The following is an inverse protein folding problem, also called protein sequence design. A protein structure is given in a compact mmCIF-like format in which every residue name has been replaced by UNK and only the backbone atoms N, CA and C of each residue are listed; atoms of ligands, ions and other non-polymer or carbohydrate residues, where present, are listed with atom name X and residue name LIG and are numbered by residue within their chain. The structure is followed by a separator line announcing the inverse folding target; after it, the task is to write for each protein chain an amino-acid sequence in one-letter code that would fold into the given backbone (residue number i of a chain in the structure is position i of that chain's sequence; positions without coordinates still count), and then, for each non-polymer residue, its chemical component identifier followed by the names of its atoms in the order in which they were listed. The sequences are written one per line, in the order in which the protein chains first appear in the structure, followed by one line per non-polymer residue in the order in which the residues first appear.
data_IF_429104111586
#
_entry.id   IF_429104111586
#
_cell.length_a   1.000
_cell.length_b   1.000
_cell.length_c   1.000
_cell.angle_alpha   90.00
_cell.angle_beta   90.00
_cell.angle_gamma   90.00
#
_symmetry.space_group_name_H-M   'P 1'
#
loop_
_entity.id
_entity.type
_entity.pdbx_description
1 polymer ?
#
# COMPACT_ATOMS: atom_id res chain seq x y z
N UNK A 1 29.41 8.65 -4.32
CA UNK A 1 28.56 7.76 -4.52
C UNK A 1 27.84 7.78 -3.56
N UNK A 2 26.51 7.91 -3.69
CA UNK A 2 25.28 8.43 -2.95
C UNK A 2 24.04 7.81 -3.10
N UNK A 3 23.88 7.61 -1.27
CA UNK A 3 22.23 6.57 -0.84
C UNK A 3 21.83 7.19 -1.22
N UNK A 4 20.65 6.17 -2.06
CA UNK A 4 19.00 6.87 -2.26
C UNK A 4 18.36 6.55 -1.48
N UNK A 5 16.63 7.08 -1.67
CA UNK A 5 15.51 6.23 -1.87
C UNK A 5 14.93 5.06 -2.09
N UNK A 6 14.52 4.25 -1.97
CA UNK A 6 13.87 3.07 -2.43
C UNK A 6 12.58 2.95 -2.01
N UNK A 7 11.56 3.06 -2.59
CA UNK A 7 10.34 2.40 -2.17
C UNK A 7 10.32 1.04 -2.33
N UNK A 8 10.24 0.58 -1.20
CA UNK A 8 9.76 -1.04 -1.03
C UNK A 8 8.57 -1.37 -1.42
N UNK A 9 8.25 -2.93 -1.78
CA UNK A 9 6.82 -3.24 -1.99
C UNK A 9 7.04 -4.50 -1.81
N UNK A 10 5.71 -4.97 -1.91
CA UNK A 10 5.44 -6.85 -1.79
C UNK A 10 4.78 -7.08 -3.15
N UNK A 11 5.36 -8.20 -3.99
CA UNK A 11 4.85 -8.22 -5.23
C UNK A 11 4.46 -10.45 -4.79
N UNK A 12 3.89 -11.00 -4.95
CA UNK A 12 3.50 -12.58 -4.72
C UNK A 12 4.43 -13.20 -3.48
N UNK A 13 4.57 -12.14 -2.38
CA UNK A 13 5.15 -12.30 -1.31
C UNK A 13 6.33 -12.44 -0.88
N UNK A 14 7.25 -11.81 -2.71
CA UNK A 14 8.23 -11.21 -2.88
C UNK A 14 8.76 -9.85 -2.55
N UNK A 15 9.73 -9.53 -1.87
CA UNK A 15 10.14 -7.81 -1.96
C UNK A 15 10.74 -7.31 -2.77
N UNK A 16 10.32 -6.21 -3.40
CA UNK A 16 10.88 -5.49 -4.66
C UNK A 16 11.51 -3.90 -3.75
N UNK A 17 12.19 -3.33 -4.54
CA UNK A 17 12.45 -2.02 -4.41
C UNK A 17 12.70 -0.97 -5.85
N UNK A 18 12.01 -0.10 -5.85
CA UNK A 18 11.96 0.93 -6.94
C UNK A 18 12.55 2.49 -6.43
N UNK A 19 13.44 2.89 -7.52
CA UNK A 19 14.52 4.16 -6.88
C UNK A 19 12.96 5.55 -6.71
N UNK A 20 12.89 5.72 -5.63
CA UNK A 20 12.00 6.72 -5.48
C UNK A 20 11.73 7.98 -5.59
N UNK A 21 12.73 8.11 -6.92
CA UNK A 21 12.82 9.35 -7.46
C UNK A 21 12.20 9.19 -8.33
N UNK A 22 11.42 7.82 -9.14
CA UNK A 22 10.36 8.03 -9.90
C UNK A 22 9.31 8.06 -9.67
N UNK A 23 8.67 8.09 -8.55
CA UNK A 23 8.16 7.74 -8.11
C UNK A 23 6.92 9.27 -7.86
N UNK A 24 5.84 9.29 -8.12
CA UNK A 24 4.94 10.81 -8.51
C UNK A 24 3.82 10.13 -7.27
N UNK A 25 3.23 9.13 -7.43
CA UNK A 25 2.43 8.83 -5.99
C UNK A 25 1.75 7.81 -6.07
N UNK A 26 1.77 7.17 -4.86
CA UNK A 26 0.77 5.72 -3.83
C UNK A 26 -0.08 5.95 -3.20
N UNK A 27 -1.19 4.98 -4.05
CA UNK A 27 -2.30 4.70 -3.59
C UNK A 27 -3.05 3.48 -3.65
N UNK A 28 -4.01 3.10 -2.38
CA UNK A 28 -4.56 1.84 -2.93
C UNK A 28 -5.24 1.94 -4.72
N UNK A 29 -4.97 0.80 -4.71
CA UNK A 29 -6.09 0.56 -6.42
C UNK A 29 -7.60 0.62 -5.95
N UNK A 30 -7.30 1.46 -7.24
CA UNK A 30 -8.89 2.30 -7.55
C UNK A 30 -9.26 1.13 -9.19
N UNK A 31 -10.63 1.44 -9.14
CA UNK A 31 -11.21 0.86 -9.76
C UNK A 31 -10.38 1.28 -11.45
N UNK A 32 -9.94 0.50 -12.25
CA UNK A 32 -9.57 0.73 -13.56
C UNK A 32 -10.79 0.91 -14.66
N UNK A 33 -10.51 1.12 -15.66
CA UNK A 33 -11.84 1.44 -17.09
C UNK A 33 -10.76 0.40 -17.98
N UNK A 34 -11.03 -0.81 -18.66
CA UNK A 34 -10.85 -1.61 -19.02
C UNK A 34 -10.25 -1.16 -20.15
N UNK A 35 -9.38 -1.43 -21.09
CA UNK A 35 -8.81 -0.91 -22.45
C UNK A 35 -8.71 -1.90 -23.28
N UNK A 36 -9.35 -2.09 -24.22
CA UNK A 36 -9.08 -3.12 -25.51
C UNK A 36 -7.65 -3.04 -26.35
N UNK A 37 -7.67 -3.94 -26.69
CA UNK A 37 -5.80 -4.03 -27.82
C UNK A 37 -4.82 -3.47 -27.55
N UNK A 38 -4.78 -3.76 -25.74
CA UNK A 38 -3.30 -3.14 -24.78
C UNK A 38 -2.69 -4.22 -25.00
N UNK A 39 -0.94 -4.28 -24.69
CA UNK A 39 0.02 -5.45 -24.46
C UNK A 39 -0.93 -6.28 -22.90
N UNK A 40 -0.09 -7.25 -23.07
CA UNK A 40 -1.39 -8.05 -22.02
C UNK A 40 -1.33 -7.94 -20.67
N UNK A 41 -0.05 -7.30 -19.97
CA UNK A 41 0.72 -6.95 -18.78
C UNK A 41 -0.68 -5.11 -18.68
N UNK A 42 -1.29 -4.79 -19.66
CA UNK A 42 -1.83 -3.69 -18.70
C UNK A 42 -3.19 -3.82 -18.05
N UNK A 43 -3.46 -3.63 -16.92
CA UNK A 43 -4.27 -3.88 -16.62
C UNK A 43 -5.69 -2.83 -17.15
N UNK A 44 -5.56 -1.52 -17.14
CA UNK A 44 -7.00 -1.00 -17.86
C UNK A 44 -5.79 0.74 -17.78
N UNK A 45 -6.99 1.42 -18.04
CA UNK A 45 -6.57 2.81 -17.48
C UNK A 45 -6.85 3.26 -16.40
N UNK A 46 -6.49 4.30 -15.65
CA UNK A 46 -6.53 5.14 -14.38
C UNK A 46 -6.88 6.57 -15.03
N UNK A 47 -8.52 7.63 -14.43
CA UNK A 47 -7.84 8.92 -14.91
C UNK A 47 -7.55 9.58 -13.40
N UNK A 48 -6.20 10.04 -13.40
CA UNK A 48 -5.49 10.52 -12.39
C UNK A 48 -5.77 12.35 -12.56
N UNK A 49 -6.68 13.24 -11.82
CA UNK A 49 -6.99 14.91 -11.68
C UNK A 49 -7.49 15.00 -13.41
N UNK A 50 -7.78 13.85 -14.00
CA UNK A 50 -8.26 14.57 -15.88
C UNK A 50 -6.82 13.87 -16.46
N UNK A 51 -6.12 13.42 -16.05
CA UNK A 51 -4.81 12.89 -16.54
C UNK A 51 -5.28 10.56 -16.93
N UNK A 52 -5.06 10.39 -17.71
CA UNK A 52 -5.39 9.44 -18.32
C UNK A 52 -3.88 8.59 -18.10
N UNK A 53 -3.74 7.90 -16.96
CA UNK A 53 -2.19 6.95 -17.11
C UNK A 53 -2.43 5.60 -17.35
N UNK A 54 -2.19 4.87 -17.83
CA UNK A 54 -2.14 3.51 -17.72
C UNK A 54 -1.60 2.79 -16.81
N UNK A 55 -1.84 1.91 -16.48
CA UNK A 55 -2.00 0.59 -15.38
C UNK A 55 -1.37 -0.71 -15.64
N UNK A 56 -0.16 -0.78 -15.39
CA UNK A 56 0.11 -2.15 -15.79
C UNK A 56 0.23 -2.85 -14.23
N UNK A 57 0.24 -4.29 -14.72
CA UNK A 57 0.31 -5.56 -13.57
C UNK A 57 1.57 -5.70 -13.54
N UNK A 58 2.17 -5.57 -12.48
CA UNK A 58 3.62 -6.37 -12.47
C UNK A 58 3.93 -7.59 -11.91
N UNK A 59 2.99 -8.31 -11.86
CA UNK A 59 2.73 -9.26 -11.39
C UNK A 59 2.93 -10.30 -13.52
N UNK A 60 2.24 -9.57 -13.91
CA UNK A 60 2.14 -9.94 -15.59
C UNK A 60 3.42 -9.54 -16.20
N UNK A 61 3.88 -8.49 -16.18
CA UNK A 61 4.70 -8.23 -16.65
C UNK A 61 5.76 -9.05 -16.05
N UNK A 62 6.32 -9.04 -15.26
CA UNK A 62 7.28 -9.86 -14.73
C UNK A 62 6.76 -11.48 -15.01
N UNK A 63 6.00 -12.00 -15.65
CA UNK A 63 5.88 -13.48 -15.91
C UNK A 63 5.30 -14.12 -15.22
N UNK A 64 4.66 -13.66 -14.02
CA UNK A 64 3.86 -14.68 -12.87
C UNK A 64 2.23 -14.45 -13.74
N UNK A 65 1.53 -15.40 -13.31
CA UNK A 65 0.14 -15.47 -13.11
C UNK A 65 -0.83 -14.33 -11.99
N UNK A 66 -1.14 -13.65 -12.97
CA UNK A 66 -1.99 -12.66 -12.36
C UNK A 66 -3.41 -13.28 -11.45
N UNK A 67 -3.31 -12.87 -10.25
CA UNK A 67 -4.28 -13.34 -9.13
C UNK A 67 -4.98 -12.18 -9.48
N UNK A 68 -6.18 -12.64 -8.72
CA UNK A 68 -7.39 -11.30 -8.57
C UNK A 68 -6.87 -10.10 -7.57
N UNK A 69 -6.85 -8.84 -8.12
CA UNK A 69 -6.86 -7.84 -7.28
C UNK A 69 -7.72 -7.77 -6.15
N UNK A 70 -6.59 -7.65 -4.90
CA UNK A 70 -7.28 -7.06 -3.54
C UNK A 70 -7.74 -5.88 -3.31
N UNK A 71 -8.66 -5.29 -2.41
CA UNK A 71 -8.56 -4.00 -1.99
C UNK A 71 -7.42 -3.36 -1.42
N UNK A 72 -6.26 -3.87 -0.51
CA UNK A 72 -5.17 -3.83 0.20
C UNK A 72 -3.94 -3.60 -1.17
N UNK A 73 -4.05 -4.00 -2.13
CA UNK A 73 -3.27 -4.02 -3.21
C UNK A 73 -3.29 -2.19 -3.67
N UNK A 74 -1.87 -1.71 -4.33
CA UNK A 74 -1.62 -0.50 -4.67
C UNK A 74 -1.30 0.29 -5.93
N UNK A 75 -1.40 0.94 -6.35
CA UNK A 75 -1.05 1.32 -7.36
C UNK A 75 0.00 2.89 -7.00
N UNK A 76 1.46 2.40 -7.97
CA UNK A 76 2.43 2.70 -7.69
C UNK A 76 2.62 3.77 -8.92
N UNK A 77 2.40 5.27 -8.98
CA UNK A 77 2.48 5.47 -10.17
C UNK A 77 4.10 6.40 -10.33
N UNK A 78 4.32 5.73 -11.55
CA UNK A 78 6.17 6.45 -12.15
C UNK A 78 5.73 6.93 -12.55
N UNK A 79 6.94 8.02 -13.09
CA UNK A 79 7.06 8.86 -14.18
C UNK A 79 9.10 8.94 -14.14
N UNK A 80 9.16 8.43 -15.33
CA UNK A 80 10.20 8.28 -15.78
C UNK A 80 10.18 9.21 -17.57
N UNK A 81 10.98 10.23 -17.64
CA UNK A 81 11.53 10.88 -19.36
C UNK A 81 9.94 11.92 -19.13
N UNK A 82 8.85 10.56 -20.41
CA UNK A 82 7.62 11.38 -20.84
C UNK A 82 7.24 10.21 -20.79
N UNK A 83 7.15 9.10 -20.06
CA UNK A 83 6.63 7.98 -19.77
C UNK A 83 5.87 8.23 -18.37
N UNK A 84 4.45 8.68 -18.47
CA UNK A 84 3.80 8.56 -16.94
C UNK A 84 2.98 7.16 -17.02
N UNK A 85 3.19 6.04 -15.93
CA UNK A 85 2.29 4.65 -15.79
C UNK A 85 2.21 4.78 -14.52
N UNK A 86 1.01 3.71 -13.80
CA UNK A 86 0.85 3.03 -12.68
C UNK A 86 1.37 2.23 -12.80
N UNK A 87 1.82 1.37 -11.78
CA UNK A 87 2.08 -0.44 -11.84
C UNK A 87 0.94 -1.13 -10.35
N UNK A 88 0.61 -1.87 -10.70
CA UNK A 88 -0.14 -2.34 -9.47
C UNK A 88 1.18 -3.64 -8.72
N UNK A 89 0.96 -3.41 -7.31
CA UNK A 89 1.34 -3.77 -6.53
C UNK A 89 0.48 -4.78 -5.37
N UNK A 90 1.03 -5.65 -4.70
CA UNK A 90 0.12 -6.16 -3.39
C UNK A 90 -0.25 -5.49 -2.24
N UNK A 91 1.61 -4.66 -2.01
CA UNK A 91 1.13 -3.72 -0.30
C UNK A 91 2.90 -2.86 -0.81
N UNK A 92 3.03 -1.72 -0.51
CA UNK A 92 3.28 -0.82 -0.52
C UNK A 92 4.30 -1.19 0.86
N UNK A 93 5.60 -0.87 1.21
CA UNK A 93 6.18 -0.90 2.36
C UNK A 93 6.74 0.57 2.99
N UNK A 94 8.04 0.50 3.31
CA UNK A 94 8.49 1.83 3.80
C UNK A 94 9.58 2.41 2.79
N UNK A 95 10.15 3.41 2.66
CA UNK A 95 11.56 4.16 1.56
C UNK A 95 12.26 3.38 2.81
N UNK A 96 13.07 2.61 1.97
CA UNK A 96 14.57 2.04 2.59
C UNK A 96 15.78 3.05 1.97
N UNK A 97 17.03 3.64 2.70
CA UNK A 97 17.87 4.48 1.86
C UNK A 97 19.23 2.99 1.62
N UNK A 98 19.19 3.16 0.09
CA UNK A 98 20.20 2.18 0.03
C UNK A 98 21.21 2.60 -0.38
N UNK A 99 22.80 2.17 -0.58
CA UNK A 99 24.22 2.98 -1.04
C UNK A 99 24.16 1.80 -2.93
N UNK A 100 24.40 2.79 -3.44
CA UNK A 100 24.45 2.34 -4.92
C UNK A 100 25.30 0.94 -4.85
N UNK A 101 26.77 0.96 -4.38
CA UNK A 101 27.35 -0.05 -4.24
C UNK A 101 26.89 -1.69 -3.28
N UNK A 102 25.93 -1.36 -2.59
CA UNK A 102 25.84 -2.27 -2.21
C UNK A 102 24.25 -3.12 -2.88
N UNK A 103 23.90 -2.42 -4.48
CA UNK A 103 23.18 -3.78 -5.24
C UNK A 103 23.97 -4.44 -6.19
N UNK A 104 23.54 -5.30 -5.91
CA UNK A 104 24.59 -6.57 -6.53
C UNK A 104 24.07 -7.31 -7.83
N UNK A 105 24.58 -6.98 -8.80
CA UNK A 105 24.21 -7.07 -10.06
C UNK A 105 24.77 -8.64 -10.70
N UNK A 106 25.49 -9.03 -10.07
CA UNK A 106 25.91 -10.39 -9.98
C UNK A 106 25.26 -11.24 -9.96
N UNK A 107 24.31 -11.78 -10.86
CA UNK A 107 23.40 -12.65 -10.98
C UNK A 107 23.65 -14.44 -11.24
N UNK A 108 25.02 -14.15 -11.81
CA UNK A 108 25.84 -15.57 -12.49
C UNK A 108 26.35 -16.81 -11.92
N UNK A 109 26.68 -16.32 -10.67
CA UNK A 109 27.38 -17.55 -9.57
C UNK A 109 26.99 -17.77 -8.17
N UNK A 110 26.31 -18.47 -8.19
CA UNK A 110 25.73 -18.87 -6.77
C UNK A 110 24.74 -19.53 -6.67
N UNK A 111 24.44 -20.20 -5.81
CA UNK A 111 23.35 -21.07 -5.08
C UNK A 111 21.77 -19.86 -4.89
N UNK A 112 22.13 -18.82 -4.77
CA UNK A 112 20.84 -17.65 -5.25
C UNK A 112 20.35 -17.92 -6.15
N UNK A 113 21.32 -18.07 -7.67
CA UNK A 113 20.68 -18.58 -9.16
C UNK A 113 20.00 -19.87 -9.25
N UNK A 114 20.05 -20.59 -8.57
CA UNK A 114 19.33 -22.12 -8.56
C UNK A 114 18.46 -22.21 -7.39
N UNK A 115 18.40 -21.19 -6.53
CA UNK A 115 16.79 -21.38 -5.66
C UNK A 115 15.67 -20.19 -6.32
N UNK A 116 16.18 -18.89 -6.65
CA UNK A 116 15.07 -18.16 -7.26
C UNK A 116 14.75 -18.76 -9.10
N UNK A 117 15.82 -19.66 -9.42
CA UNK A 117 15.45 -20.45 -11.01
C UNK A 117 14.35 -21.44 -10.91
N UNK A 118 14.59 -22.13 -9.17
CA UNK A 118 13.65 -22.78 -9.19
C UNK A 118 12.07 -22.36 -8.50
N UNK A 119 11.91 -21.47 -8.04
CA UNK A 119 11.00 -20.73 -7.34
C UNK A 119 10.19 -19.51 -8.34
N UNK A 120 10.50 -19.16 -9.40
CA UNK A 120 10.35 -17.84 -10.08
C UNK A 120 10.60 -17.79 -11.75
N UNK A 121 9.73 -17.80 -12.64
CA UNK A 121 10.09 -17.12 -14.14
C UNK A 121 10.74 -16.57 -14.47
N UNK A 122 11.89 -16.65 -14.06
CA UNK A 122 13.31 -16.22 -14.08
C UNK A 122 13.16 -15.33 -15.71
N UNK A 123 13.07 -15.96 -17.03
CA UNK A 123 13.50 -15.35 -18.57
C UNK A 123 12.86 -13.83 -18.42
N UNK A 124 11.40 -13.85 -17.75
CA UNK A 124 10.68 -12.45 -18.02
C UNK A 124 10.86 -11.17 -17.52
N UNK A 125 11.71 -11.89 -16.13
CA UNK A 125 12.21 -10.33 -15.15
C UNK A 125 13.71 -9.99 -15.48
N UNK A 126 14.32 -10.64 -15.88
CA UNK A 126 15.63 -10.27 -16.14
C UNK A 126 16.10 -9.16 -16.55
N UNK A 127 15.28 -8.13 -18.06
CA UNK A 127 15.25 -7.11 -18.22
C UNK A 127 15.35 -5.79 -17.86
N UNK A 128 13.96 -6.28 -16.40
CA UNK A 128 13.52 -5.62 -15.34
C UNK A 128 13.77 -5.26 -14.39
N UNK A 129 15.18 -6.03 -14.08
CA UNK A 129 15.74 -6.36 -12.84
C UNK A 129 17.11 -5.49 -12.73
N UNK A 130 17.05 -4.21 -12.15
CA UNK A 130 19.03 -3.66 -11.78
C UNK A 130 19.65 -4.85 -10.45
N UNK A 131 19.26 -4.82 -10.12
CA UNK A 131 20.35 -5.73 -8.77
C UNK A 131 19.37 -6.44 -7.72
N UNK A 132 19.85 -7.36 -6.47
CA UNK A 132 19.28 -7.44 -5.77
C UNK A 132 20.13 -6.56 -4.30
N UNK A 133 19.73 -5.96 -3.17
CA UNK A 133 19.85 -5.76 -1.93
C UNK A 133 19.88 -6.90 -1.04
N UNK A 134 20.33 -7.12 -0.10
CA UNK A 134 20.23 -7.64 1.29
C UNK A 134 20.20 -7.01 2.26
N UNK A 135 19.18 -6.29 2.79
CA UNK A 135 18.72 -5.66 3.99
C UNK A 135 18.21 -6.32 4.88
N UNK A 136 19.18 -6.38 6.05
CA UNK A 136 18.96 -7.71 7.26
C UNK A 136 18.80 -8.83 7.10
N UNK A 137 17.59 -9.56 7.29
CA UNK A 137 17.42 -10.85 6.87
C UNK A 137 16.59 -11.23 5.23
N UNK A 138 16.34 -9.81 4.79
CA UNK A 138 15.36 -9.65 3.65
C UNK A 138 15.81 -9.72 2.45
N UNK A 139 15.64 -10.28 1.05
CA UNK A 139 16.39 -9.83 -0.11
C UNK A 139 15.19 -8.90 -1.07
N UNK A 140 15.76 -7.72 -1.11
CA UNK A 140 15.16 -6.68 -2.12
C UNK A 140 15.49 -6.53 -3.24
N UNK A 141 14.24 -7.31 -4.49
CA UNK A 141 14.78 -6.85 -5.83
C UNK A 141 14.48 -6.20 -6.05
N UNK A 142 15.83 -5.18 -6.55
CA UNK A 142 15.38 -3.75 -7.18
C UNK A 142 15.57 -3.74 -8.66
N UNK A 143 13.88 -3.47 -9.06
CA UNK A 143 13.77 -3.25 -10.64
C UNK A 143 14.45 -2.19 -10.95
N UNK A 144 14.75 -2.04 -12.48
CA UNK A 144 14.88 -0.49 -13.24
C UNK A 144 13.75 -0.70 -14.10
N UNK A 145 13.65 1.25 -13.41
CA UNK A 145 12.49 1.57 -13.99
C UNK A 145 12.44 1.65 -15.86
N UNK A 146 13.50 2.54 -16.13
CA UNK A 146 13.43 2.33 -17.87
C UNK A 146 13.62 1.46 -18.45
N UNK A 147 13.67 0.22 -18.06
CA UNK A 147 13.74 -1.14 -18.79
C UNK A 147 12.25 -1.84 -18.37
N UNK A 148 11.48 -1.10 -17.05
CA UNK A 148 10.34 -2.05 -16.64
C UNK A 148 9.17 -1.19 -17.42
N UNK A 149 9.44 -0.11 -17.55
CA UNK A 149 8.00 1.12 -18.54
C UNK A 149 8.30 0.71 -19.84
N UNK A 150 9.31 -0.22 -20.14
CA UNK A 150 9.35 0.13 -21.91
C UNK A 150 8.57 -1.31 -22.63
N UNK A 151 7.89 -1.54 -23.78
CA UNK A 151 6.75 -2.14 -24.23
C UNK A 151 7.96 -3.28 -24.22
N UNK A 152 7.39 -4.49 -23.84
CA UNK A 152 8.09 -6.02 -24.45
C UNK A 152 7.56 -6.31 -26.23
N UNK A 153 8.74 -6.13 -26.31
CA UNK A 153 8.34 -6.56 -28.11
C UNK A 153 8.00 -8.46 -28.33
N UNK A 154 7.14 -8.41 -29.24
CA UNK A 154 6.45 -9.63 -28.99
C UNK A 154 7.12 -11.00 -29.36
N UNK A 155 8.88 -10.53 -29.48
CA UNK A 155 9.73 -11.48 -30.73
C UNK A 155 10.41 -12.42 -29.36
N UNK A 156 10.38 -11.97 -28.09
CA UNK A 156 11.09 -12.57 -26.69
C UNK A 156 10.33 -13.56 -26.34
N UNK A 157 9.40 -13.83 -26.80
CA UNK A 157 8.53 -14.74 -25.66
C UNK A 157 8.40 -16.19 -27.03
N UNK A 158 8.82 -16.25 -28.11
CA UNK A 158 9.51 -17.32 -28.98
C UNK A 158 10.47 -18.09 -28.61
N UNK A 159 11.17 -17.88 -27.48
CA UNK A 159 12.28 -19.32 -27.20
C UNK A 159 11.71 -19.96 -25.90
N UNK A 160 10.67 -20.05 -25.30
CA UNK A 160 10.12 -20.82 -24.44
C UNK A 160 9.95 -22.09 -24.91
N UNK A 161 10.54 -22.78 -24.60
CA UNK A 161 10.54 -24.70 -24.70
C UNK A 161 8.92 -25.25 -25.05
N UNK A 162 9.04 -25.57 -26.01
CA UNK A 162 7.71 -26.10 -26.14
C UNK A 162 7.27 -27.23 -25.99
N UNK A 163 7.93 -27.75 -24.85
CA UNK A 163 7.67 -29.10 -24.09
C UNK A 163 6.49 -28.80 -22.60
N UNK A 164 6.64 -27.75 -23.14
CA UNK A 164 5.50 -26.79 -21.37
C UNK A 164 3.86 -26.70 -21.89
N UNK A 165 3.96 -26.96 -23.22
CA UNK A 165 2.40 -26.62 -24.04
C UNK A 165 1.35 -27.97 -23.49
N UNK A 166 2.01 -29.18 -23.39
CA UNK A 166 0.62 -30.24 -23.20
C UNK A 166 0.30 -30.25 -21.84
N UNK A 167 0.44 -29.47 -20.62
CA UNK A 167 -0.30 -30.08 -19.53
C UNK A 167 -0.99 -28.71 -19.13
N UNK A 168 -1.40 -27.17 -20.30
CA UNK A 168 -2.09 -26.11 -19.87
C UNK A 168 -3.03 -25.87 -21.31
N UNK A 169 -3.65 -26.61 -21.88
CA UNK A 169 -4.83 -26.78 -22.96
C UNK A 169 -6.07 -27.41 -22.43
N UNK A 170 -7.31 -26.66 -21.58
CA UNK A 170 -8.41 -26.56 -22.30
C UNK A 170 -8.93 -25.52 -21.65
N UNK A 171 -8.79 -24.68 -20.73
CA UNK A 171 -9.62 -24.15 -19.61
C UNK A 171 -9.31 -23.04 -19.64
N UNK A 172 -8.12 -22.36 -19.92
CA UNK A 172 -7.43 -21.04 -19.40
C UNK A 172 -7.43 -20.12 -20.94
N UNK A 173 -7.70 -20.52 -22.18
CA UNK A 173 -7.82 -19.23 -23.21
C UNK A 173 -9.37 -18.77 -23.14
N UNK A 174 -10.65 -19.69 -22.45
CA UNK A 174 -11.46 -19.21 -22.72
C UNK A 174 -11.56 -18.28 -21.43
N UNK A 175 -10.58 -18.45 -20.30
CA UNK A 175 -10.96 -17.35 -19.45
C UNK A 175 -10.28 -16.13 -19.47
N UNK A 176 -9.17 -15.92 -20.14
CA UNK A 176 -8.12 -15.26 -20.76
C UNK A 176 -9.33 -13.81 -21.25
N UNK A 177 -9.91 -14.81 -22.26
CA UNK A 177 -10.91 -13.66 -23.83
C UNK A 177 -11.74 -13.14 -23.25
N UNK A 178 -12.87 -13.26 -22.13
CA UNK A 178 -14.03 -13.65 -21.77
C UNK A 178 -13.63 -12.22 -20.54
N UNK A 179 -12.38 -11.88 -19.67
CA UNK A 179 -12.19 -11.09 -18.53
C UNK A 179 -12.32 -9.72 -18.76
N UNK A 180 -11.69 -9.15 -20.41
CA UNK A 180 -11.19 -7.95 -20.62
C UNK A 180 -12.19 -6.94 -20.67
N UNK A 181 -12.85 -7.25 -20.52
CA UNK A 181 -14.35 -6.38 -20.74
C UNK A 181 -14.73 -5.29 -19.04
N UNK A 182 -14.44 -6.15 -18.22
CA UNK A 182 -14.45 -6.30 -16.78
C UNK A 182 -13.04 -5.94 -15.95
N UNK A 183 -13.11 -4.93 -15.01
CA UNK A 183 -12.17 -4.68 -14.14
C UNK A 183 -12.51 -5.80 -12.62
N UNK A 184 -11.96 -6.51 -12.00
CA UNK A 184 -12.52 -7.74 -11.05
C UNK A 184 -13.57 -7.60 -11.02
N UNK A 185 -14.26 -9.02 -12.26
CA UNK A 185 -15.38 -9.36 -12.37
C UNK A 185 -15.86 -9.77 -11.08
N UNK A 186 -14.97 -11.10 -9.89
CA UNK A 186 -15.45 -11.94 -8.88
C UNK A 186 -15.35 -10.97 -7.61
N UNK A 187 -15.16 -9.58 -7.77
CA UNK A 187 -15.03 -8.32 -6.45
C UNK A 187 -16.67 -8.67 -6.15
N UNK A 188 -16.90 -8.62 -4.41
CA UNK A 188 -17.94 -8.35 -3.69
C UNK A 188 -18.68 -7.37 -3.68
N UNK A 189 -19.83 -6.88 -3.78
CA UNK A 189 -20.38 -5.68 -3.96
C UNK A 189 -19.89 -4.40 -3.12
N UNK A 190 -19.16 -4.71 -1.94
CA UNK A 190 -18.61 -4.24 -1.38
C UNK A 190 -17.15 -3.64 -1.65
N UNK A 191 -16.44 -4.42 -2.12
CA UNK A 191 -14.95 -4.48 -2.64
C UNK A 191 -15.50 -3.14 -4.03
N UNK A 192 -16.01 -3.66 -4.78
CA UNK A 192 -16.12 -2.55 -6.19
C UNK A 192 -16.89 -1.38 -5.82
N UNK A 193 -17.87 -1.16 -4.10
CA UNK A 193 -17.58 0.30 -4.36
C UNK A 193 -16.95 1.12 -3.66
N UNK A 194 -15.81 0.08 -2.91
CA UNK A 194 -14.85 0.84 -2.50
C UNK A 194 -13.37 1.03 -3.71
N UNK A 195 -13.05 0.35 -4.76
CA UNK A 195 -12.77 0.81 -5.79
C UNK A 195 -12.87 2.05 -6.33
N UNK A 196 -14.64 1.75 -6.99
CA UNK A 196 -14.95 2.81 -7.42
C UNK A 196 -14.54 4.28 -6.78
N UNK A 197 -15.08 3.98 -5.43
CA UNK A 197 -14.85 5.51 -4.50
C UNK A 197 -13.75 5.86 -4.33
N UNK A 198 -12.44 5.17 -4.78
CA UNK A 198 -11.25 5.70 -5.05
C UNK A 198 -11.01 6.02 -5.81
N UNK A 199 -11.24 5.47 -6.99
CA UNK A 199 -11.34 6.05 -8.26
C UNK A 199 -12.15 7.63 -8.32
N UNK A 200 -13.27 7.53 -8.22
CA UNK A 200 -13.85 8.91 -8.10
C UNK A 200 -12.94 10.05 -7.00
N UNK A 201 -12.37 9.74 -5.61
CA UNK A 201 -11.26 10.24 -5.15
C UNK A 201 -10.01 11.09 -5.91
N UNK A 202 -9.70 10.14 -6.85
CA UNK A 202 -8.39 10.56 -7.69
C UNK A 202 -8.96 11.40 -8.44
N UNK A 203 -10.20 11.27 -9.11
CA UNK A 203 -10.64 12.13 -10.39
C UNK A 203 -11.02 13.61 -10.00
N UNK A 204 -11.44 13.54 -8.53
CA UNK A 204 -11.70 15.00 -7.69
C UNK A 204 -10.64 15.70 -6.92
N UNK A 205 -9.71 15.16 -7.23
CA UNK A 205 -8.82 15.88 -6.40
C UNK A 205 -8.58 17.75 -7.25
N UNK A 206 -8.75 18.37 -6.53
CA UNK A 206 -8.81 20.00 -7.25
C UNK A 206 -7.67 20.36 -7.86
N UNK A 207 -8.28 21.24 -8.92
CA UNK A 207 -7.38 22.01 -10.01
C UNK A 207 -5.99 22.62 -9.35
N UNK A 208 -4.97 22.63 -9.99
CA UNK A 208 -3.37 23.21 -9.52
C UNK A 208 -3.46 24.06 -8.92
N UNK A 209 -4.19 24.20 -7.64
CA UNK A 209 -3.86 24.72 -6.36
C UNK A 209 -2.35 23.91 -6.16
N UNK A 210 -1.35 24.16 -6.32
CA UNK A 210 0.05 23.62 -5.28
C UNK A 210 -0.24 22.78 -4.37
N UNK A 211 0.05 21.31 -4.09
CA UNK A 211 -0.34 20.34 -3.46
C UNK A 211 0.75 21.01 -2.16
N UNK A 212 1.23 21.83 -2.07
CA UNK A 212 1.86 23.01 -0.67
C UNK A 212 0.62 23.82 -0.41
N UNK A 213 -0.55 22.40 0.98
CA UNK A 213 -1.44 23.17 1.16
C UNK A 213 -2.52 22.26 1.40
N UNK A 214 -2.50 21.04 1.45
CA UNK A 214 -3.19 19.74 1.14
C UNK A 214 -2.78 19.11 2.23
N UNK A 215 -3.01 18.65 3.53
CA UNK A 215 -2.94 17.47 4.36
C UNK A 215 -3.08 16.54 3.99
N UNK A 216 -2.17 15.56 3.99
CA UNK A 216 -2.63 13.87 3.46
C UNK A 216 -3.39 13.27 4.38
N UNK A 217 -4.12 12.66 4.60
CA UNK A 217 -4.83 12.30 5.93
C UNK A 217 -5.20 10.96 5.15
N UNK A 218 -4.77 9.19 5.67
CA UNK A 218 -5.03 8.37 6.42
C UNK A 218 -6.29 7.92 6.41
N UNK A 219 -7.25 7.06 5.85
CA UNK A 219 -8.61 6.73 6.21
C UNK A 219 -8.55 4.83 6.94
N UNK A 220 -8.75 5.29 8.63
CA UNK A 220 -8.95 3.91 9.14
C UNK A 220 -9.85 3.84 9.54
N UNK A 221 -10.42 2.35 9.65
CA UNK A 221 -11.55 2.02 10.23
C UNK A 221 -11.57 1.26 11.78
N UNK A 222 -12.52 2.02 12.69
CA UNK A 222 -12.75 2.01 14.16
C UNK A 222 -13.75 1.60 14.55
N UNK A 223 -13.88 0.40 14.58
CA UNK A 223 -15.61 -0.29 15.47
C UNK A 223 -16.52 -0.27 14.77
N UNK A 224 -16.06 -0.54 13.17
CA UNK A 224 -17.07 0.02 11.83
C UNK A 224 -17.61 1.41 11.62
N UNK A 225 -16.64 2.37 12.01
CA UNK A 225 -16.51 4.09 11.57
C UNK A 225 -15.26 3.72 11.22
N UNK A 226 -15.20 4.71 10.08
CA UNK A 226 -14.16 5.62 9.59
C UNK A 226 -13.74 6.99 10.24
N UNK A 227 -12.11 6.98 10.73
CA UNK A 227 -11.22 8.35 11.20
C UNK A 227 -10.27 8.40 10.13
N UNK A 228 -10.47 9.45 9.88
CA UNK A 228 -9.12 10.62 9.46
C UNK A 228 -7.90 11.20 10.25
N UNK A 229 -6.22 10.18 9.93
CA UNK A 229 -5.30 10.38 10.95
C UNK A 229 -4.60 11.17 9.97
N UNK A 230 -3.34 12.50 10.70
CA UNK A 230 -2.88 12.79 10.04
C UNK A 230 -1.71 11.93 9.32
N UNK A 231 -1.25 11.58 7.87
CA UNK A 231 -0.29 10.95 7.90
C UNK A 231 0.71 11.27 8.18
N UNK A 232 1.33 12.23 8.05
CA UNK A 232 2.43 13.08 8.78
C UNK A 232 3.33 12.34 10.12
N UNK A 233 1.97 12.14 10.88
CA UNK A 233 2.31 11.50 11.81
C UNK A 233 2.48 9.66 12.11
N UNK A 234 2.20 9.44 10.83
CA UNK A 234 2.24 7.83 10.73
C UNK A 234 3.83 7.00 10.21
N UNK A 235 4.18 6.93 10.47
CA UNK A 235 5.50 6.04 10.14
C UNK A 235 5.37 4.81 9.31
N UNK A 236 4.44 3.75 9.52
CA UNK A 236 3.76 2.82 9.07
C UNK A 236 2.60 2.17 9.37
N UNK A 237 2.12 1.37 8.17
CA UNK A 237 0.63 0.47 8.57
C UNK A 237 1.30 -1.28 8.14
N UNK A 238 0.89 -1.63 10.05
CA UNK A 238 1.81 -3.02 9.56
C UNK A 238 0.32 -4.26 9.86
N UNK A 239 0.92 -5.69 9.59
CA UNK A 239 -0.28 -6.43 10.24
C UNK A 239 0.18 -7.08 11.80
N UNK A 240 -0.38 -7.54 12.48
CA UNK A 240 -0.57 -7.83 13.72
C UNK A 240 -0.44 -9.30 13.52
N UNK A 241 0.67 -10.28 13.64
CA UNK A 241 1.06 -11.18 13.34
C UNK A 241 1.10 -11.73 15.13
N UNK A 242 1.85 -11.38 15.76
CA UNK A 242 2.00 -12.14 16.98
C UNK A 242 2.60 -10.78 17.93
N UNK A 243 1.47 -10.77 19.35
CA UNK A 243 1.90 -9.55 20.34
C UNK A 243 2.42 -10.33 21.29
N UNK A 244 2.88 -9.91 22.23
CA UNK A 244 4.12 -10.10 23.33
C UNK A 244 3.20 -9.45 24.71
N UNK A 245 2.53 -10.32 25.26
CA UNK A 245 2.28 -9.66 26.66
C UNK A 245 3.00 -9.03 27.36
N UNK A 246 2.15 -8.09 27.93
CA UNK A 246 2.75 -7.16 28.81
C UNK A 246 1.77 -7.44 29.93
N UNK A 247 2.91 -8.04 31.45
CA UNK A 247 2.37 -8.26 32.75
C UNK A 247 1.96 -6.83 33.67
N UNK A 248 0.25 -7.27 34.54
CA UNK A 248 -0.38 -5.80 34.69
C UNK A 248 -0.25 -4.33 34.21
N UNK A 249 -0.72 -4.65 32.73
CA UNK A 249 -0.67 -3.41 32.30
C UNK A 249 -1.79 -2.66 32.13
N UNK A 250 -2.53 -1.49 31.91
CA UNK A 250 -3.67 -1.17 31.68
C UNK A 250 -4.68 -2.01 30.70
N UNK A 251 -5.78 -1.89 30.27
CA UNK A 251 -6.48 -2.74 29.15
C UNK A 251 -6.58 -1.83 28.39
N UNK A 252 -6.17 -0.74 28.17
CA UNK A 252 -5.72 -0.08 26.61
C UNK A 252 -4.25 -1.02 25.77
N UNK A 253 -3.61 -1.13 26.44
CA UNK A 253 -2.25 -1.43 26.24
C UNK A 253 -2.95 -2.94 25.98
N UNK A 254 -2.79 -3.46 24.60
CA UNK A 254 -2.38 -4.63 23.83
C UNK A 254 -1.50 -4.99 24.17
N UNK A 255 -0.36 -4.84 24.03
CA UNK A 255 1.37 -5.23 24.38
C UNK A 255 2.02 -5.03 23.05
N UNK A 256 3.17 -5.64 23.25
CA UNK A 256 4.32 -5.40 22.64
C UNK A 256 4.39 -6.00 20.91
N UNK A 257 4.75 -5.52 19.75
CA UNK A 257 5.13 -6.58 19.06
C UNK A 257 6.94 -5.86 18.77
N UNK A 258 7.16 -6.94 18.02
CA UNK A 258 8.73 -6.73 17.29
C UNK A 258 8.54 -6.39 16.15
N UNK A 259 8.76 -4.95 15.72
CA UNK A 259 8.60 -4.46 14.21
C UNK A 259 10.44 -3.89 14.15
N UNK A 260 10.46 -4.76 13.03
CA UNK A 260 12.10 -4.52 12.42
C UNK A 260 13.57 -4.62 13.56
N UNK A 261 13.12 -5.07 14.73
CA UNK A 261 14.49 -5.26 15.82
C UNK A 261 13.90 -4.45 16.61
N UNK A 262 12.95 -3.13 16.52
CA UNK A 262 12.13 -2.31 17.37
C UNK A 262 11.15 -3.02 18.05
N UNK A 263 10.99 -2.33 19.65
CA UNK A 263 9.57 -3.14 20.27
C UNK A 263 9.24 -2.00 20.17
N UNK A 264 7.43 -2.23 19.76
CA UNK A 264 6.54 -1.24 19.57
C UNK A 264 5.23 -1.77 20.73
N UNK A 265 4.87 -0.71 21.53
CA UNK A 265 3.79 -1.10 22.42
C UNK A 265 2.48 -0.80 21.04
N UNK A 266 1.67 -1.99 21.40
CA UNK A 266 0.35 -1.23 20.55
C UNK A 266 -0.61 -0.89 21.90
N UNK A 267 -1.53 0.31 21.36
CA UNK A 267 -2.37 0.56 22.33
C UNK A 267 -3.54 0.48 21.34
N UNK A 268 -5.11 0.03 22.32
CA UNK A 268 -6.37 0.19 21.84
C UNK A 268 -6.85 1.69 22.06
N UNK A 269 -6.78 2.36 21.56
CA UNK A 269 -7.65 3.57 21.42
C UNK A 269 -9.09 3.50 21.55
N UNK A 270 -9.49 2.61 21.18
CA UNK A 270 -11.44 2.32 21.14
C UNK A 270 -12.35 2.89 22.23
N UNK A 271 -11.09 2.46 23.49
CA UNK A 271 -11.82 2.51 24.76
C UNK A 271 -11.37 4.33 25.74
N UNK A 272 -11.07 5.29 24.85
CA UNK A 272 -10.71 6.61 24.82
C UNK A 272 -12.04 7.47 24.27
N UNK A 273 -11.87 6.65 22.77
CA UNK A 273 -13.11 7.10 21.84
C UNK A 273 -14.65 6.37 22.46
N UNK A 274 -14.52 6.33 23.59
CA UNK A 274 -15.81 5.82 23.79
C UNK A 274 -16.41 4.42 23.05
N UNK A 275 -15.86 4.01 22.46
CA UNK A 275 -15.69 2.81 21.75
C UNK A 275 -16.06 1.21 21.88
N UNK A 276 -16.81 0.63 21.58
CA UNK A 276 -16.63 -0.97 22.16
C UNK A 276 -15.88 -1.86 21.73
N UNK A 277 -14.48 -1.42 21.36
CA UNK A 277 -13.28 -1.82 20.99
C UNK A 277 -13.11 -3.57 21.23
N UNK A 278 -13.99 -4.59 20.71
CA UNK A 278 -13.81 -5.70 21.90
C UNK A 278 -13.25 -6.91 20.51
N UNK A 279 -12.89 -6.26 18.93
CA UNK A 279 -11.88 -7.55 18.47
C UNK A 279 -10.63 -7.52 18.08
N UNK A 280 -9.85 -8.69 18.37
CA UNK A 280 -8.99 -9.13 17.90
C UNK A 280 -8.24 -8.06 17.09
N UNK A 281 -7.02 -7.40 17.05
CA UNK A 281 -6.90 -6.19 15.99
C UNK A 281 -5.95 -7.11 15.14
N UNK A 282 -6.40 -6.85 13.66
CA UNK A 282 -5.31 -7.65 12.70
C UNK A 282 -4.36 -6.49 12.38
N UNK A 283 -4.50 -5.59 12.46
CA UNK A 283 -3.61 -4.63 11.78
C UNK A 283 -3.33 -3.31 13.03
N UNK A 284 -2.16 -2.75 12.88
CA UNK A 284 -1.37 -1.37 13.62
C UNK A 284 -1.48 -0.11 12.37
N UNK A 285 -1.51 0.91 13.17
CA UNK A 285 -1.05 2.24 12.53
C UNK A 285 0.00 2.58 13.60
N UNK A 286 1.99 2.25 13.34
CA UNK A 286 2.68 2.90 13.79
C UNK A 286 2.95 4.33 13.78
N UNK A 287 2.45 4.87 14.68
CA UNK A 287 2.51 6.44 14.68
C UNK A 287 3.85 7.55 15.64
N UNK A 288 4.69 7.60 14.71
CA UNK A 288 5.83 8.13 15.23
C UNK A 288 5.87 10.04 15.98
N UNK A 289 6.03 10.85 16.73
CA UNK A 289 6.21 11.56 17.34
C UNK A 289 7.48 11.89 18.24
N UNK A 290 8.11 12.94 18.47
CA UNK A 290 9.75 13.01 18.72
C UNK A 290 10.10 12.44 20.35
N UNK A 291 8.94 12.14 21.11
CA UNK A 291 8.64 11.62 22.10
C UNK A 291 8.32 10.08 21.97
N UNK A 292 8.03 9.60 21.60
CA UNK A 292 7.41 8.13 21.73
C UNK A 292 6.94 7.82 20.04
N UNK A 293 7.27 6.44 19.74
CA UNK A 293 6.66 5.19 18.81
C UNK A 293 5.84 4.34 19.13
N UNK A 294 4.46 4.22 18.63
CA UNK A 294 3.49 3.91 19.73
C UNK A 294 2.72 3.35 18.40
N UNK A 295 2.08 1.70 18.70
CA UNK A 295 1.32 1.15 17.32
C UNK A 295 -0.12 1.11 17.68
N UNK A 296 -0.75 2.57 16.84
CA UNK A 296 -2.39 1.95 17.23
C UNK A 296 -3.02 0.99 16.19
N UNK A 297 -3.78 0.38 17.39
CA UNK A 297 -4.86 -1.01 16.67
C UNK A 297 -6.05 -0.35 15.92
N UNK A 298 -6.35 -0.81 14.87
CA UNK A 298 -6.62 -0.34 14.12
C UNK A 298 -7.42 -1.66 13.53
N UNK A 299 -8.98 -1.93 13.22
CA UNK A 299 -9.27 -2.68 12.13
C UNK A 299 -9.17 -3.12 10.75
N UNK A 300 -9.02 -1.94 9.99
CA UNK A 300 -8.43 -1.65 8.66
C UNK A 300 -7.85 -0.29 8.13
N UNK A 301 -6.84 -0.13 7.37
CA UNK A 301 -6.89 0.74 6.38
C UNK A 301 -7.15 1.05 5.57
N UNK A 302 -8.05 2.11 4.94
CA UNK A 302 -9.00 2.07 3.63
C UNK A 302 -8.64 2.74 2.82
N UNK A 303 -7.94 4.32 2.76
CA UNK A 303 -7.56 4.72 1.52
C UNK A 303 -6.73 6.24 2.20
N UNK A 304 -5.85 6.81 1.77
CA UNK A 304 -5.49 7.87 1.47
C UNK A 304 -5.60 9.26 0.63
N UNK A 305 -6.75 9.96 1.39
CA UNK A 305 -7.44 11.50 0.71
C UNK A 305 -6.30 12.51 1.16
N UNK A 306 -6.17 13.60 0.29
CA UNK A 306 -5.81 14.78 0.45
C UNK A 306 -6.86 15.70 0.62
N UNK A 307 -6.96 16.90 2.25
CA UNK A 307 -7.82 17.43 2.64
C UNK A 307 -7.60 18.89 2.31
N UNK A 308 -8.00 20.29 1.59
CA UNK A 308 -8.06 21.22 2.17
C UNK A 308 -8.28 21.69 3.91
N UNK A 309 -7.92 23.04 4.54
CA UNK A 309 -8.22 23.10 5.80
C UNK A 309 -10.01 23.46 5.23
N UNK A 310 -10.46 23.88 4.10
CA UNK A 310 -11.86 24.12 3.89
C UNK A 310 -12.95 23.26 4.08
N UNK A 311 -11.81 22.13 3.50
CA UNK A 311 -13.29 20.62 3.71
C UNK A 311 -13.56 20.42 4.81
N UNK A 312 -12.68 20.66 5.95
CA UNK A 312 -12.77 20.25 7.23
C UNK A 312 -14.07 21.37 7.87
N UNK A 313 -15.17 20.40 7.74
CA UNK A 313 -16.10 20.82 9.10
C UNK A 313 -16.34 20.75 10.16
N UNK A 314 -16.64 22.09 11.13
CA UNK A 314 -17.03 21.64 12.72
C UNK A 314 -17.37 20.68 13.07
N UNK A 315 -17.14 20.15 14.25
CA UNK A 315 -18.13 18.70 14.89
C UNK A 315 -19.43 19.00 15.22
N UNK A 316 -20.17 18.07 14.16
CA UNK A 316 -21.66 18.39 14.43
C UNK A 316 -21.89 18.31 15.85
N UNK A 317 -22.89 18.78 16.70
CA UNK A 317 -23.37 18.54 17.95
C UNK A 317 -23.86 17.39 18.38
N UNK A 318 -24.57 16.72 16.92
CA UNK A 318 -25.47 15.24 17.07
C UNK A 318 -24.55 14.34 16.76
N UNK A 319 -22.75 14.52 16.43
CA UNK A 319 -21.89 12.96 16.53
C UNK A 319 -21.76 12.95 18.04
N UNK A 320 -22.06 11.93 18.83
CA UNK A 320 -21.92 11.62 20.10
C UNK A 320 -21.35 10.68 20.39
N UNK A 321 -20.41 10.12 19.30
CA UNK A 321 -19.87 8.92 19.11
C UNK A 321 -18.45 8.57 19.97
N UNK A 322 -17.44 10.05 19.76
CA UNK A 322 -16.41 10.27 20.03
C UNK A 322 -16.22 11.41 20.62
N UNK A 323 -15.59 12.28 21.90
CA UNK A 323 -15.70 13.53 22.36
C UNK A 323 -14.88 14.41 21.39
N UNK A 324 -15.34 15.25 21.84
CA UNK A 324 -14.67 16.48 20.52
C UNK A 324 -13.73 16.96 20.86
N UNK A 325 -13.19 16.94 22.23
CA UNK A 325 -11.40 16.77 22.01
C UNK A 325 -10.90 16.11 21.24
N UNK A 326 -11.37 15.44 20.96
CA UNK A 326 -9.92 14.21 20.27
C UNK A 326 -10.49 14.45 18.82
N UNK A 327 -11.18 15.33 18.38
CA UNK A 327 -11.33 15.27 16.76
C UNK A 327 -11.02 16.76 16.27
N UNK A 328 -9.89 17.15 15.30
CA UNK A 328 -9.79 18.20 15.10
C UNK A 328 -10.86 18.97 13.80
N UNK A 329 -11.80 18.32 13.66
CA UNK A 329 -12.95 18.57 12.74
C UNK A 329 -13.50 17.16 11.72
N UNK A 330 -14.52 17.56 11.46
CA UNK A 330 -15.00 16.34 10.72
C UNK A 330 -15.00 16.35 8.99
N UNK A 331 -14.99 15.85 7.93
CA UNK A 331 -15.01 15.28 6.31
C UNK A 331 -16.08 14.60 6.10
N UNK A 332 -16.85 14.83 4.84
CA UNK A 332 -17.56 13.43 3.76
C UNK A 332 -16.65 12.36 3.46
N UNK A 333 -16.85 11.70 3.75
CA UNK A 333 -16.46 10.28 2.83
C UNK A 333 -17.45 9.38 3.16
N UNK A 334 -17.35 8.83 1.55
CA UNK A 334 -18.27 7.84 0.94
C UNK A 334 -19.76 7.72 1.74
N UNK A 335 -20.45 9.42 1.50
CA UNK A 335 -21.18 9.72 1.89
C UNK A 335 -21.62 9.71 3.08
N UNK A 336 -20.41 9.26 4.23
CA UNK A 336 -20.57 9.63 5.75
C UNK A 336 -20.03 10.69 6.12
N UNK A 337 -20.26 10.88 7.45
CA UNK A 337 -19.37 12.02 7.59
C UNK A 337 -18.27 11.10 8.64
N UNK A 338 -16.93 11.38 8.20
CA UNK A 338 -15.84 11.28 9.28
C UNK A 338 -14.66 11.94 10.14
N UNK A 339 -14.73 11.40 10.84
CA UNK A 339 -14.29 12.53 11.91
C UNK A 339 -12.56 12.17 11.92
N UNK A 340 -11.99 13.48 12.02
CA UNK A 340 -10.47 13.79 11.78
C UNK A 340 -9.75 13.73 13.26
N UNK A 341 -8.97 12.79 13.61
CA UNK A 341 -8.57 12.39 14.71
C UNK A 341 -7.42 13.17 15.26
N UNK A 342 -7.59 13.87 16.41
CA UNK A 342 -5.89 14.72 16.65
C UNK A 342 -5.35 13.10 17.58
N UNK A 343 -4.77 12.41 16.93
CA UNK A 343 -3.92 11.50 17.46
C UNK A 343 -2.77 11.70 18.49
N UNK A 344 -2.40 13.11 18.64
CA UNK A 344 -1.55 13.57 19.48
C UNK A 344 -2.07 13.94 20.70
N UNK A 345 -3.38 14.22 20.73
CA UNK A 345 -4.16 14.29 21.95
C UNK A 345 -4.63 13.23 22.54
N UNK A 346 -5.04 12.42 21.48
CA UNK A 346 -5.30 11.03 22.24
C UNK A 346 -4.52 10.54 22.68
N UNK A 347 -3.20 10.56 22.21
CA UNK A 347 -1.97 9.76 22.83
C UNK A 347 -1.53 10.42 23.97
N UNK A 348 -1.68 11.32 24.31
CA UNK A 348 -1.57 11.92 25.41
C UNK A 348 -2.41 11.65 26.49
N UNK A 349 -3.63 11.16 26.06
CA UNK A 349 -4.50 11.14 27.70
C UNK A 349 -4.04 10.80 28.46
N UNK A 350 -3.74 11.18 29.61
CA UNK A 350 -3.60 10.79 31.55
C UNK A 350 -3.58 9.23 31.56
N UNK A 351 -4.61 8.46 30.77
CA UNK A 351 -4.80 7.22 31.00
C UNK A 351 -3.86 6.32 30.02
N UNK A 352 -3.31 6.48 29.03
CA UNK A 352 -2.23 5.83 28.09
C UNK A 352 -1.12 5.95 28.22
N UNK A 353 -0.72 6.88 29.63
CA UNK A 353 0.64 7.16 30.70
C UNK A 353 0.54 6.02 30.99
N UNK A 354 1.57 5.24 30.85
CA UNK A 354 2.13 4.61 32.20
C UNK A 354 3.67 4.99 33.02
N UNK A 355 2.58 5.90 34.22
CA UNK A 355 3.70 6.41 34.96
C UNK A 355 4.54 5.21 35.95
N UNK A 356 6.04 5.16 35.56
CA UNK A 356 6.70 3.96 36.47
C UNK A 356 6.22 4.89 37.69
N UNK A 357 5.82 3.16 38.91
CA UNK A 357 5.95 3.85 39.98
C UNK A 357 7.16 4.49 40.72
N UNK A 358 6.72 5.66 41.39
CA UNK A 358 8.24 6.14 42.00
C UNK A 358 8.53 5.72 43.77
#
# INVERSE_FOLDING_TARGET
MGKKPFITFSLNGSRYGIDALYVEEIFFLPELTPVTEVARDIAGVLNLRGKIIPVMDLESRLGYVTQEYQISDSVIVLHSEDILMGIIVNQVHEVQIIEESEISTQFSQGRLKRALQKSLHWPSMTPCMRGLVQVENHIIMILNIETLLRPVETEELADIDPGIEEEFTSDNEQFHAHNRTLFCPHASQKEREIFHSRAKNLRQSLAHEDIKGLMPIAVIGLNEEYFGIDLELVREFTPIERVTPIPCCPSHIVGNINLRGEIVTLVNIGSILNLNYNRVPLRAVVVATEDFVVGVVVDNVFDVIYLSKSQIKPIPTAVHVVDEEYLRGTVAYQEKMMGLLDLKKVLNHSELRVNEAS
#
